data_IF_711541354160
#
_entry.id   IF_711541354160
#
_cell.length_a   1.000
_cell.length_b   1.000
_cell.length_c   1.000
_cell.angle_alpha   90.00
_cell.angle_beta   90.00
_cell.angle_gamma   90.00
#
_symmetry.space_group_name_H-M   'P 1'
#
loop_
_entity.id
_entity.type
_entity.pdbx_description
1 polymer ?
#
# COMPACT_ATOMS: atom_id res chain seq x y z
N UNK A 1 36.11 -42.90 15.05
CA UNK A 1 35.42 -42.65 16.15
C UNK A 1 34.57 -41.44 15.11
N UNK A 2 32.91 -42.09 15.39
CA UNK A 2 31.77 -41.79 15.61
C UNK A 2 31.90 -40.00 15.31
N UNK A 3 30.24 -39.34 14.62
CA UNK A 3 29.92 -40.16 13.85
C UNK A 3 28.56 -39.19 13.33
N UNK A 4 28.03 -39.07 11.93
CA UNK A 4 26.93 -38.37 11.03
C UNK A 4 26.07 -37.29 12.03
N UNK A 5 25.67 -36.09 10.98
CA UNK A 5 24.17 -35.72 11.23
C UNK A 5 24.44 -34.36 10.14
N UNK A 6 23.21 -34.80 9.34
CA UNK A 6 21.75 -34.77 8.98
C UNK A 6 22.01 -33.23 8.04
N UNK A 7 21.15 -33.61 6.66
CA UNK A 7 19.82 -34.06 6.45
C UNK A 7 18.90 -33.17 6.96
N UNK A 8 18.94 -31.59 6.20
CA UNK A 8 17.39 -31.27 5.87
C UNK A 8 17.54 -30.40 4.08
N UNK A 9 16.64 -30.52 3.61
CA UNK A 9 15.67 -30.23 3.21
C UNK A 9 15.11 -28.57 3.58
N UNK A 10 15.11 -27.51 2.56
CA UNK A 10 13.62 -27.11 1.75
C UNK A 10 14.45 -26.42 0.65
N UNK A 11 14.25 -27.09 -0.23
CA UNK A 11 13.05 -27.16 -1.37
C UNK A 11 12.43 -25.70 -1.73
N UNK A 12 12.91 -25.69 -3.11
CA UNK A 12 12.06 -24.81 -4.05
C UNK A 12 11.29 -23.42 -2.96
N UNK A 13 11.47 -22.32 -3.64
CA UNK A 13 10.69 -21.06 -4.42
C UNK A 13 11.82 -20.43 -5.18
N UNK A 14 11.90 -20.25 -6.54
CA UNK A 14 10.48 -19.79 -7.39
C UNK A 14 9.63 -18.90 -7.01
N UNK A 15 10.13 -17.93 -6.29
CA UNK A 15 9.77 -16.56 -5.86
C UNK A 15 10.46 -16.52 -7.23
N UNK A 16 10.10 -16.68 -8.54
CA UNK A 16 8.33 -16.18 -9.29
C UNK A 16 8.90 -14.67 -10.29
N UNK A 17 9.38 -15.30 -11.26
CA UNK A 17 9.17 -13.83 -12.12
C UNK A 17 7.87 -13.64 -11.78
N UNK A 18 7.58 -12.69 -11.15
CA UNK A 18 6.13 -11.91 -11.45
C UNK A 18 5.89 -11.32 -12.15
N UNK A 19 6.03 -11.67 -13.83
CA UNK A 19 5.08 -11.30 -14.56
C UNK A 19 3.97 -11.73 -14.87
N UNK A 20 3.28 -10.52 -14.25
CA UNK A 20 2.02 -10.33 -14.40
C UNK A 20 1.94 -9.67 -15.56
N UNK A 21 1.91 -10.19 -16.65
CA UNK A 21 1.68 -9.63 -17.95
C UNK A 21 -0.14 -9.27 -17.74
N UNK A 22 -0.56 -8.35 -18.02
CA UNK A 22 -2.08 -8.27 -18.71
C UNK A 22 -3.61 -8.51 -17.52
N UNK A 23 -3.71 -7.16 -16.50
CA UNK A 23 -4.81 -6.27 -16.82
C UNK A 23 -4.58 -5.22 -15.88
N UNK A 24 -3.52 -4.30 -16.22
CA UNK A 24 -3.40 -2.92 -15.90
C UNK A 24 -3.57 -2.51 -14.24
N UNK A 25 -2.05 -3.21 -13.82
CA UNK A 25 -2.22 -2.64 -12.19
C UNK A 25 -2.02 -1.05 -12.12
N UNK A 26 -2.31 -0.31 -10.78
CA UNK A 26 -2.23 0.80 -10.63
C UNK A 26 -1.21 1.06 -10.86
N UNK A 27 -0.47 2.27 -11.53
CA UNK A 27 0.73 3.01 -11.97
C UNK A 27 0.35 4.40 -12.13
N UNK A 28 1.30 5.34 -11.68
CA UNK A 28 1.50 6.75 -11.96
C UNK A 28 0.43 7.73 -12.89
N UNK A 29 -0.04 8.86 -12.80
CA UNK A 29 -0.79 9.43 -13.55
C UNK A 29 -2.46 8.66 -13.45
N UNK A 30 -2.79 7.14 -13.37
CA UNK A 30 -4.00 6.54 -13.00
C UNK A 30 -4.95 7.47 -12.03
N UNK A 31 -6.09 7.33 -12.15
CA UNK A 31 -7.30 7.32 -11.45
C UNK A 31 -7.51 6.17 -10.59
N UNK A 32 -7.40 5.98 -9.18
CA UNK A 32 -7.92 5.05 -8.18
C UNK A 32 -9.02 5.03 -6.89
N UNK A 33 -10.04 4.45 -7.26
CA UNK A 33 -10.83 4.18 -6.24
C UNK A 33 -10.43 2.99 -5.03
N UNK A 34 -10.18 3.73 -4.00
CA UNK A 34 -9.29 2.77 -2.84
C UNK A 34 -10.62 2.97 -1.46
N UNK A 35 -10.54 2.20 -0.76
CA UNK A 35 -10.81 2.09 0.63
C UNK A 35 -9.85 2.33 1.23
N UNK A 36 -9.74 3.05 2.56
CA UNK A 36 -8.57 2.85 3.26
C UNK A 36 -8.77 3.22 4.89
N UNK A 37 -8.29 2.80 5.27
CA UNK A 37 -8.43 2.91 7.10
C UNK A 37 -7.40 2.73 8.06
N UNK A 38 -6.49 4.53 8.22
CA UNK A 38 -5.73 4.51 8.71
C UNK A 38 -6.06 4.28 10.34
N UNK A 39 -4.70 3.57 10.62
CA UNK A 39 -4.18 3.34 11.99
C UNK A 39 -3.31 3.62 12.84
N UNK A 40 -3.26 3.89 14.15
CA UNK A 40 -1.81 4.78 14.72
C UNK A 40 -1.84 3.79 15.76
N UNK A 41 -0.64 3.35 16.42
CA UNK A 41 -0.28 2.08 16.95
C UNK A 41 -1.59 1.18 17.34
N UNK A 42 -2.26 0.83 16.00
CA UNK A 42 -3.40 -0.36 16.32
C UNK A 42 -4.86 0.28 16.18
N UNK A 43 -4.72 1.40 16.43
CA UNK A 43 -6.42 2.02 16.65
C UNK A 43 -6.19 2.90 15.49
N UNK A 44 -7.56 3.03 15.17
CA UNK A 44 -8.20 3.18 13.81
C UNK A 44 -8.19 5.18 14.64
N UNK A 45 -7.45 6.00 13.92
CA UNK A 45 -7.68 7.74 14.08
C UNK A 45 -9.20 8.55 13.33
N UNK A 46 -9.65 9.42 13.81
CA UNK A 46 -10.58 10.10 12.96
C UNK A 46 -10.22 10.95 12.10
N UNK A 47 -10.64 10.82 10.68
CA UNK A 47 -10.13 11.47 9.80
C UNK A 47 -8.93 10.90 8.97
N UNK A 48 -8.73 9.44 9.47
CA UNK A 48 -7.67 9.02 8.47
C UNK A 48 -8.33 7.60 8.06
N UNK A 49 -10.14 7.55 7.62
CA UNK A 49 -10.45 6.48 7.09
C UNK A 49 -11.64 7.23 5.82
N UNK A 50 -11.55 6.69 5.10
CA UNK A 50 -12.37 6.81 3.30
C UNK A 50 -12.78 5.42 3.16
N UNK A 51 -14.04 5.43 2.32
CA UNK A 51 -14.90 4.65 1.63
C UNK A 51 -14.97 5.34 -0.11
N UNK A 52 -14.65 4.83 -1.12
CA UNK A 52 -14.92 4.96 -2.37
C UNK A 52 -13.77 6.59 -3.35
N UNK A 53 -12.71 6.40 -2.06
CA UNK A 53 -11.69 7.77 -2.47
C UNK A 53 -11.23 8.00 -3.50
N UNK A 54 -11.36 8.93 -4.54
CA UNK A 54 -11.18 8.71 -5.89
C UNK A 54 -9.38 9.31 -5.34
N UNK A 55 -8.22 8.87 -5.87
CA UNK A 55 -6.95 9.43 -5.79
C UNK A 55 -6.13 9.32 -7.16
N UNK A 56 -5.44 10.61 -7.34
CA UNK A 56 -4.45 10.22 -8.57
C UNK A 56 -3.31 9.59 -8.09
N UNK A 57 -2.67 9.12 -8.67
CA UNK A 57 -1.67 7.88 -8.38
C UNK A 57 -0.33 9.41 -8.54
N UNK A 58 0.52 9.72 -8.30
CA UNK A 58 1.78 10.86 -8.32
C UNK A 58 0.87 11.88 -8.80
N UNK A 59 0.36 12.49 -7.82
CA UNK A 59 -0.21 13.65 -7.75
C UNK A 59 0.74 14.30 -6.49
N UNK A 60 1.26 13.96 -5.56
CA UNK A 60 1.49 14.33 -4.50
C UNK A 60 0.24 15.14 -3.63
N UNK A 61 -0.96 14.41 -3.44
CA UNK A 61 -2.02 15.06 -2.55
C UNK A 61 -2.48 14.43 -1.64
N UNK A 62 -1.67 13.30 -1.33
CA UNK A 62 -1.63 12.34 -0.37
C UNK A 62 -0.28 12.69 0.65
N UNK A 63 0.15 12.53 2.07
CA UNK A 63 1.18 12.44 2.28
C UNK A 63 1.80 10.83 1.83
N UNK A 64 3.49 11.47 2.06
CA UNK A 64 4.70 10.56 1.23
C UNK A 64 4.57 9.39 1.13
N UNK A 65 4.74 7.82 0.26
CA UNK A 65 4.41 6.85 0.90
C UNK A 65 3.40 6.57 1.16
N UNK A 66 1.94 7.10 0.93
CA UNK A 66 1.24 6.66 0.53
C UNK A 66 0.17 6.43 -0.71
N UNK A 67 1.05 7.01 -1.66
CA UNK A 67 0.80 6.69 -3.56
C UNK A 67 1.77 5.68 -3.79
N UNK A 68 2.89 6.26 -3.36
CA UNK A 68 4.03 4.64 -3.62
C UNK A 68 3.46 3.28 -3.34
N UNK A 69 2.88 3.08 -2.20
CA UNK A 69 2.03 1.83 -1.30
C UNK A 69 1.33 1.16 -2.72
N UNK A 70 0.43 1.92 -3.56
CA UNK A 70 -0.99 1.49 -3.92
C UNK A 70 0.10 1.52 -5.66
N UNK A 71 0.47 1.90 -6.25
CA UNK A 71 1.59 1.84 -7.24
C UNK A 71 2.07 0.25 -7.58
N UNK A 72 1.33 -0.52 -8.28
CA UNK A 72 1.51 -1.59 -8.45
C UNK A 72 0.69 -2.86 -8.10
N UNK A 73 -0.73 -2.36 -6.75
CA UNK A 73 -1.10 -3.21 -6.61
C UNK A 73 -2.49 -3.33 -8.04
N UNK A 74 -2.90 -4.40 -7.78
CA UNK A 74 -4.19 -5.03 -8.73
C UNK A 74 -5.74 -4.46 -8.22
N UNK A 75 -6.84 -4.70 -8.87
CA UNK A 75 -8.19 -4.54 -8.61
C UNK A 75 -8.36 -5.33 -7.60
N UNK A 76 -8.84 -5.26 -6.39
CA UNK A 76 -9.81 -6.08 -5.54
C UNK A 76 -8.21 -6.72 -4.92
N UNK A 77 -6.98 -6.09 -4.91
CA UNK A 77 -6.32 -6.03 -3.99
C UNK A 77 -6.27 -5.40 -2.72
N UNK A 78 -5.85 -6.32 -1.46
CA UNK A 78 -6.13 -5.55 -0.14
C UNK A 78 -4.41 -5.55 0.36
N UNK A 79 -3.63 -4.09 0.59
CA UNK A 79 -2.35 -3.48 1.50
C UNK A 79 -2.31 -3.10 2.63
N UNK A 80 -1.42 -3.26 3.66
CA UNK A 80 -1.23 -2.58 4.39
C UNK A 80 0.07 -2.17 4.20
N UNK A 81 -0.33 -0.58 4.19
CA UNK A 81 1.06 0.52 3.89
C UNK A 81 1.46 1.58 5.44
N UNK A 82 2.53 1.61 5.23
CA UNK A 82 3.30 2.86 6.33
C UNK A 82 3.42 3.97 5.78
N UNK A 83 3.01 4.98 6.24
CA UNK A 83 3.05 6.26 6.10
C UNK A 83 3.55 7.28 7.33
N UNK A 84 4.05 8.26 6.68
CA UNK A 84 4.66 9.68 8.37
C UNK A 84 4.08 10.56 7.65
N UNK A 85 3.19 11.07 8.29
CA UNK A 85 2.56 12.38 8.62
C UNK A 85 3.21 13.48 8.61
N UNK A 86 3.66 14.64 7.73
CA UNK A 86 4.55 15.50 7.75
C UNK A 86 4.49 16.35 8.99
N UNK A 87 5.58 17.02 9.50
CA UNK A 87 5.44 17.77 10.91
C UNK A 87 4.03 19.46 11.55
N UNK A 88 4.42 20.08 9.55
CA UNK A 88 2.98 20.87 9.55
C UNK A 88 2.16 20.14 9.34
N UNK A 89 1.64 19.41 9.47
CA UNK A 89 -0.01 18.67 9.35
C UNK A 89 -1.39 19.90 10.34
N UNK A 90 -1.29 20.64 9.75
CA UNK A 90 -2.46 21.93 10.54
C UNK A 90 -3.61 21.30 10.40
N UNK A 91 -4.03 19.78 9.89
CA UNK A 91 -5.40 19.65 9.95
C UNK A 91 -5.79 19.13 11.21
N UNK A 92 -4.69 18.07 11.38
CA UNK A 92 -4.81 17.37 12.98
C UNK A 92 -3.27 17.28 13.37
N UNK A 93 -3.18 18.54 14.01
CA UNK A 93 -1.99 18.66 14.77
C UNK A 93 -1.30 17.08 15.76
N UNK A 94 -1.68 16.55 16.26
CA UNK A 94 -2.09 15.43 16.88
C UNK A 94 -1.19 13.97 15.87
N UNK A 95 -1.58 14.20 15.06
CA UNK A 95 -1.17 13.38 13.94
C UNK A 95 0.45 13.70 13.11
N UNK A 96 0.46 14.75 13.64
CA UNK A 96 2.11 15.36 13.00
C UNK A 96 3.47 14.82 13.31
N UNK A 97 3.93 14.86 12.26
CA UNK A 97 5.36 13.82 12.69
C UNK A 97 4.70 11.91 13.00
N UNK A 98 3.66 11.72 12.96
CA UNK A 98 3.68 10.23 13.84
C UNK A 98 4.04 9.47 12.42
N UNK A 99 4.22 8.18 12.74
CA UNK A 99 3.82 7.14 11.70
C UNK A 99 2.34 6.63 11.75
N UNK A 100 1.65 6.43 10.80
CA UNK A 100 0.52 5.27 10.55
C UNK A 100 0.52 4.55 9.98
N UNK A 101 0.04 3.60 9.99
CA UNK A 101 -0.19 2.12 9.32
C UNK A 101 -1.94 2.63 8.49
N UNK A 102 -2.00 2.01 6.96
CA UNK A 102 -3.14 2.44 5.96
C UNK A 102 -3.72 1.14 5.86
N UNK A 103 -4.95 0.27 6.08
CA UNK A 103 -4.85 -0.93 5.06
C UNK A 103 -5.71 0.09 4.13
N UNK A 104 -5.37 -0.90 3.20
CA UNK A 104 -6.04 -0.24 1.27
C UNK A 104 -7.02 -1.59 0.99
N UNK A 105 -7.63 -0.86 0.33
CA UNK A 105 -8.02 -1.96 -0.91
C UNK A 105 -8.58 -1.01 -1.86
N UNK A 106 -8.14 -1.74 -3.08
CA UNK A 106 -8.07 -1.20 -4.19
C UNK A 106 -9.80 -1.56 -4.94
N UNK A 107 -10.02 -0.58 -5.82
CA UNK A 107 -11.63 -1.18 -5.99
C UNK A 107 -11.62 -0.85 -7.51
N UNK A 108 -10.87 0.12 -7.93
CA UNK A 108 -11.53 0.02 -9.59
C UNK A 108 -9.91 0.99 -10.09
N UNK A 109 -9.19 1.60 -11.02
CA UNK A 109 -8.52 1.68 -11.68
C UNK A 109 -8.88 2.71 -13.19
N UNK A 110 -8.96 3.56 -13.43
CA UNK A 110 -9.11 4.65 -14.40
C UNK A 110 -7.64 5.17 -15.06
N UNK A 111 -7.81 4.99 -16.37
CA UNK A 111 -6.62 5.16 -16.90
C UNK A 111 -7.71 6.31 -18.22
N UNK A 112 -6.86 7.36 -17.98
CA UNK A 112 -6.96 8.42 -19.09
C UNK A 112 -6.10 7.76 -20.66
N UNK A 113 -6.48 7.56 -21.87
CA UNK A 113 -6.40 7.00 -23.03
C UNK A 113 -6.15 8.40 -24.15
N UNK A 114 -5.25 8.33 -23.62
CA UNK A 114 -4.28 9.11 -25.10
C UNK A 114 -4.52 8.89 -26.54
#
# INVERSE_FOLDING_TARGET
MKKILGSLFVLSLLFGCFSSDTSSAAQNGDYVIIDFVGKMDGVAFDGGSAEGYRLKLGSDTMIDGFEDGIVGMKIGEEKTITATFPENYVTAPDLAGKEATFDITLHKIYREIE
#
